data_IF_540041945107
#
_entry.id   IF_540041945107
#
_cell.length_a   1.000
_cell.length_b   1.000
_cell.length_c   1.000
_cell.angle_alpha   90.00
_cell.angle_beta   90.00
_cell.angle_gamma   90.00
#
_symmetry.space_group_name_H-M   'P 1'
#
loop_
_entity.id
_entity.type
_entity.pdbx_description
1 polymer ?
#
# COMPACT_ATOMS: atom_id res chain seq x y z
N UNK A 1 7.26 1.89 -11.54
CA UNK A 1 7.05 1.72 -10.16
C UNK A 1 7.56 1.60 -9.28
N UNK A 2 8.40 2.09 -8.15
CA UNK A 2 8.85 1.55 -7.08
C UNK A 2 8.04 1.29 -5.76
N UNK A 3 8.72 0.41 -4.75
CA UNK A 3 7.90 0.55 -3.21
C UNK A 3 8.77 1.05 -2.25
N UNK A 4 8.32 1.52 -1.42
CA UNK A 4 8.84 1.62 -0.06
C UNK A 4 9.28 1.12 0.77
N UNK A 5 8.23 -0.45 0.94
CA UNK A 5 8.46 -0.96 2.04
C UNK A 5 8.28 -2.87 1.07
N UNK A 6 8.78 -2.95 0.07
CA UNK A 6 8.43 -4.54 -0.53
C UNK A 6 8.05 -5.59 0.45
N UNK A 7 8.49 -5.57 1.94
CA UNK A 7 7.90 -6.52 2.74
C UNK A 7 6.57 -6.46 3.39
N UNK A 8 5.78 -5.23 2.53
CA UNK A 8 4.67 -5.11 3.08
C UNK A 8 3.67 -6.41 1.87
N UNK A 9 4.18 -6.84 1.16
CA UNK A 9 3.62 -8.00 0.41
C UNK A 9 3.04 -9.46 1.42
N UNK A 10 4.40 -9.41 2.42
CA UNK A 10 3.92 -10.77 3.45
C UNK A 10 2.54 -10.66 3.83
N UNK A 11 1.81 -9.17 4.26
CA UNK A 11 0.76 -9.17 5.01
C UNK A 11 -0.56 -9.83 3.57
N UNK A 12 -0.06 -10.21 2.31
CA UNK A 12 -0.78 -10.89 1.24
C UNK A 12 -1.27 -12.03 1.74
N UNK A 13 -0.01 -12.81 2.24
CA UNK A 13 -0.87 -13.99 3.04
C UNK A 13 -1.96 -13.90 4.27
N UNK A 14 -2.37 -12.52 4.67
CA UNK A 14 -3.78 -12.79 5.11
C UNK A 14 -5.33 -12.68 4.47
N UNK A 15 -5.01 -12.55 2.73
CA UNK A 15 -6.14 -12.98 2.32
C UNK A 15 -6.50 -14.36 2.23
N UNK A 16 -5.53 -15.50 1.57
CA UNK A 16 -5.87 -17.02 1.97
C UNK A 16 -6.46 -17.25 3.34
N UNK A 17 -5.77 -16.93 4.64
CA UNK A 17 -6.33 -17.12 5.45
C UNK A 17 -7.57 -16.52 5.79
N UNK A 18 -8.11 -15.19 5.14
CA UNK A 18 -9.79 -14.80 6.01
C UNK A 18 -10.42 -15.78 4.60
N UNK A 19 -9.76 -16.02 4.09
CA UNK A 19 -10.84 -17.21 2.70
C UNK A 19 -10.87 -18.27 3.58
N UNK A 20 -9.98 -18.98 4.33
CA UNK A 20 -10.21 -20.68 4.84
C UNK A 20 -11.02 -19.89 6.15
N UNK A 21 -10.55 -19.27 6.79
CA UNK A 21 -11.47 -18.81 8.16
C UNK A 21 -12.85 -18.79 7.96
N UNK A 22 -13.59 -18.67 6.79
CA UNK A 22 -14.78 -18.21 5.64
C UNK A 22 -15.32 -19.51 5.23
N UNK A 23 -14.52 -20.49 4.75
CA UNK A 23 -15.17 -21.34 4.21
C UNK A 23 -15.34 -22.61 5.53
N UNK A 24 -14.21 -22.59 6.17
CA UNK A 24 -14.21 -23.42 7.47
C UNK A 24 -15.42 -22.97 8.57
N UNK A 25 -15.74 -21.96 8.25
CA UNK A 25 -16.97 -21.40 9.34
C UNK A 25 -18.59 -22.14 8.26
N UNK A 26 -18.89 -23.21 9.18
CA UNK A 26 -19.93 -24.49 9.13
C UNK A 26 -21.03 -23.90 9.56
N UNK A 27 -22.00 -23.13 9.26
CA UNK A 27 -23.26 -22.79 10.27
C UNK A 27 -24.27 -23.93 9.59
N UNK A 28 -24.39 -24.60 10.81
CA UNK A 28 -25.25 -25.78 11.03
C UNK A 28 -26.46 -25.07 11.66
N UNK A 29 -27.56 -25.22 10.27
CA UNK A 29 -29.04 -24.80 9.85
C UNK A 29 -29.56 -25.96 10.57
N UNK A 30 -30.39 -26.13 11.86
CA UNK A 30 -31.24 -27.64 12.39
C UNK A 30 -32.34 -27.35 11.53
N UNK A 31 -33.09 -27.51 10.82
CA UNK A 31 -34.36 -28.17 10.30
C UNK A 31 -35.25 -28.93 10.32
N UNK A 32 -36.10 -28.72 11.00
CA UNK A 32 -37.30 -29.62 11.19
C UNK A 32 -37.89 -30.48 9.99
N UNK A 33 -37.26 -31.38 9.00
CA UNK A 33 -37.88 -32.18 8.36
C UNK A 33 -38.67 -33.05 8.29
N UNK A 34 -39.93 -33.47 7.85
CA UNK A 34 -41.18 -34.04 8.46
C UNK A 34 -41.45 -35.51 7.63
N UNK A 35 -39.85 -35.28 6.72
CA UNK A 35 -39.94 -37.14 5.76
C UNK A 35 -38.20 -36.88 5.45
N UNK A 36 -37.32 -38.14 6.39
CA UNK A 36 -36.35 -38.08 6.16
C UNK A 36 -35.66 -39.43 4.94
N UNK A 37 -36.43 -39.64 4.18
CA UNK A 37 -36.64 -40.93 2.98
C UNK A 37 -35.88 -40.05 1.58
N UNK A 38 -36.47 -39.46 1.46
CA UNK A 38 -36.87 -38.33 0.29
C UNK A 38 -35.52 -37.88 0.35
N UNK A 39 -35.15 -36.85 1.18
CA UNK A 39 -33.92 -36.09 1.65
C UNK A 39 -32.55 -36.85 1.19
N UNK A 40 -32.02 -37.92 1.54
CA UNK A 40 -30.66 -38.43 1.53
C UNK A 40 -30.43 -38.07 0.05
N UNK A 41 -31.07 -38.95 -1.05
CA UNK A 41 -30.92 -38.33 -1.98
C UNK A 41 -30.51 -37.33 -2.93
N UNK A 42 -31.16 -36.38 -2.40
CA UNK A 42 -30.86 -34.75 -2.77
C UNK A 42 -29.65 -34.03 -2.02
N UNK A 43 -29.64 -34.55 -0.64
CA UNK A 43 -28.17 -34.17 -0.51
C UNK A 43 -27.19 -34.95 -1.38
N UNK A 44 -26.86 -35.72 -1.70
CA UNK A 44 -25.54 -36.33 -2.03
C UNK A 44 -24.81 -35.75 -3.14
N UNK A 45 -25.95 -34.94 -4.07
CA UNK A 45 -25.61 -34.52 -5.10
C UNK A 45 -24.76 -32.86 -5.06
N UNK A 46 -25.46 -31.97 -3.23
CA UNK A 46 -25.65 -30.71 -3.33
C UNK A 46 -24.36 -30.52 -2.56
N UNK A 47 -23.62 -31.71 -2.07
CA UNK A 47 -22.09 -31.40 -1.39
C UNK A 47 -20.95 -31.02 -2.35
N UNK A 48 -21.39 -31.51 -3.44
CA UNK A 48 -19.61 -31.39 -4.75
C UNK A 48 -19.30 -29.77 -4.81
N UNK A 49 -19.97 -28.74 -4.70
CA UNK A 49 -20.07 -27.41 -5.56
C UNK A 49 -20.55 -26.98 -4.04
N UNK A 50 -20.52 -27.07 -2.85
CA UNK A 50 -20.50 -26.50 -1.66
C UNK A 50 -19.75 -25.02 -1.32
N UNK A 51 -18.55 -25.24 -1.01
CA UNK A 51 -17.16 -24.16 -0.90
C UNK A 51 -17.18 -23.34 -1.51
N UNK A 52 -17.01 -23.46 -2.75
CA UNK A 52 -16.64 -22.79 -3.77
C UNK A 52 -18.13 -21.31 -4.78
N UNK A 53 -19.34 -21.96 -4.38
CA UNK A 53 -20.65 -21.37 -4.22
C UNK A 53 -21.04 -20.79 -2.96
N UNK A 54 -20.38 -20.65 -2.13
CA UNK A 54 -20.59 -20.01 -0.48
C UNK A 54 -19.97 -18.56 -0.71
N UNK A 55 -18.64 -18.98 -1.57
CA UNK A 55 -17.53 -17.96 -1.90
C UNK A 55 -18.06 -16.91 -2.94
N UNK A 56 -18.77 -17.15 -3.82
CA UNK A 56 -19.75 -16.06 -4.65
C UNK A 56 -21.00 -15.52 -4.07
N UNK A 57 -21.41 -15.88 -3.12
CA UNK A 57 -22.64 -15.29 -2.63
C UNK A 57 -22.68 -14.06 -1.88
N UNK A 58 -21.12 -14.15 -0.99
CA UNK A 58 -21.08 -12.98 0.01
C UNK A 58 -20.44 -12.00 -0.51
N UNK A 59 -21.15 -11.15 -0.68
CA UNK A 59 -20.88 -9.60 -1.00
C UNK A 59 -19.81 -8.96 0.20
N UNK A 60 -19.92 -9.50 1.25
CA UNK A 60 -19.35 -8.96 2.67
C UNK A 60 -18.16 -9.34 2.48
N UNK A 61 -17.66 -10.80 1.77
CA UNK A 61 -16.18 -11.17 1.64
C UNK A 61 -15.63 -10.59 0.87
N UNK A 62 -16.47 -10.31 -0.21
CA UNK A 62 -15.44 -9.74 -1.30
C UNK A 62 -15.02 -8.40 -0.74
N UNK A 63 -16.16 -7.67 -0.17
CA UNK A 63 -15.83 -5.74 0.32
C UNK A 63 -14.58 -6.22 1.23
N UNK A 64 -14.50 -7.30 2.31
CA UNK A 64 -13.71 -7.47 2.64
C UNK A 64 -12.25 -7.78 1.97
N UNK A 65 -12.08 -8.62 1.08
CA UNK A 65 -10.63 -8.35 0.92
C UNK A 65 -10.32 -7.23 -0.12
N UNK A 66 -11.63 -6.95 -1.10
CA UNK A 66 -11.02 -5.62 -1.29
C UNK A 66 -10.67 -4.30 -0.49
N UNK A 67 -10.98 -4.44 0.78
CA UNK A 67 -10.38 -3.66 1.81
C UNK A 67 -9.17 -3.27 2.15
N UNK A 68 -8.63 -5.23 2.50
CA UNK A 68 -7.73 -6.08 2.76
C UNK A 68 -6.32 -5.84 1.87
N UNK A 69 -6.56 -5.49 0.29
CA UNK A 69 -5.90 -5.00 -0.89
C UNK A 69 -5.98 -3.87 -0.74
N UNK A 70 -6.60 -2.94 -0.37
CA UNK A 70 -6.37 -1.17 -0.09
C UNK A 70 -5.64 -1.41 1.02
N UNK A 71 -5.53 -1.81 1.72
CA UNK A 71 -4.79 -1.90 2.88
C UNK A 71 -3.08 -1.98 2.69
N UNK A 72 -2.98 -3.45 2.24
CA UNK A 72 -1.92 -3.81 1.46
C UNK A 72 -1.33 -2.89 0.48
N UNK A 73 -1.75 -2.08 -0.27
CA UNK A 73 -1.53 -1.35 -1.14
C UNK A 73 -0.76 -0.29 -0.27
N UNK A 74 -1.69 0.20 0.55
CA UNK A 74 -1.49 1.51 1.63
C UNK A 74 -0.15 1.35 2.13
N UNK A 75 0.00 0.54 2.46
CA UNK A 75 1.14 -0.39 3.31
C UNK A 75 2.81 0.21 2.82
N UNK A 76 2.36 -1.02 1.24
CA UNK A 76 3.44 -1.18 0.50
C UNK A 76 3.93 0.50 0.14
N UNK A 77 3.32 1.61 -0.11
CA UNK A 77 3.18 2.83 -0.65
C UNK A 77 4.27 3.13 -1.68
N UNK A 78 3.28 2.86 -3.16
CA UNK A 78 4.20 2.96 -4.48
C UNK A 78 4.40 4.38 -4.40
N UNK A 79 5.36 4.38 -5.09
CA UNK A 79 5.41 5.58 -5.48
C UNK A 79 5.77 5.62 -7.14
N UNK A 80 5.17 6.57 -7.89
CA UNK A 80 6.11 7.00 -9.42
C UNK A 80 7.66 7.90 -8.91
N UNK A 81 8.55 7.58 -9.26
CA UNK A 81 9.61 8.59 -9.47
C UNK A 81 9.12 9.22 -10.69
N UNK A 82 8.98 10.31 -10.72
CA UNK A 82 8.60 11.04 -11.16
C UNK A 82 10.18 11.87 -11.38
N UNK A 83 10.88 11.82 -12.67
CA UNK A 83 11.79 13.26 -13.22
C UNK A 83 11.37 14.30 -13.27
N UNK A 84 10.41 15.09 -12.33
CA UNK A 84 10.31 16.20 -11.87
C UNK A 84 11.70 16.70 -12.22
N UNK A 85 12.20 17.28 -12.68
CA UNK A 85 13.61 18.21 -12.39
C UNK A 85 13.06 18.97 -10.99
N UNK A 86 14.12 17.64 -10.10
CA UNK A 86 14.18 18.93 -8.44
C UNK A 86 14.63 20.28 -9.09
N UNK A 87 14.07 21.09 -8.88
CA UNK A 87 14.14 22.35 -8.85
C UNK A 87 15.62 22.15 -7.86
N UNK A 88 16.97 22.20 -8.71
CA UNK A 88 17.91 21.96 -7.43
C UNK A 88 17.83 23.02 -6.57
N UNK A 89 17.46 23.07 -5.10
CA UNK A 89 17.03 23.76 -4.21
C UNK A 89 18.62 23.81 -3.63
N UNK A 90 19.24 25.09 -4.48
CA UNK A 90 20.68 25.54 -3.51
C UNK A 90 20.54 25.98 -2.81
N UNK A 91 20.87 25.93 -1.88
CA UNK A 91 20.67 27.05 -0.62
C UNK A 91 22.00 27.29 -0.57
N UNK A 92 22.47 28.22 -0.80
CA UNK A 92 23.95 29.31 -0.67
C UNK A 92 23.82 29.71 0.56
N UNK A 93 24.42 29.47 1.38
CA UNK A 93 25.11 30.38 2.87
C UNK A 93 26.37 30.99 2.80
N UNK A 94 25.81 32.36 2.98
CA UNK A 94 27.49 33.43 2.98
C UNK A 94 27.68 34.11 4.35
N UNK A 95 28.92 33.68 4.37
CA UNK A 95 29.60 34.17 5.72
C UNK A 95 29.30 36.12 5.46
N UNK A 96 29.14 36.52 6.79
CA UNK A 96 28.79 37.92 7.07
C UNK A 96 29.98 38.85 8.07
N UNK A 97 30.91 37.24 8.55
CA UNK A 97 31.90 38.03 9.15
C UNK A 97 32.35 39.33 8.90
N UNK A 98 33.53 40.38 9.63
CA UNK A 98 34.11 41.63 9.47
C UNK A 98 35.15 41.07 8.52
N UNK A 99 35.59 39.54 8.39
CA UNK A 99 36.33 39.43 7.54
C UNK A 99 36.52 39.57 5.68
N UNK A 100 35.08 39.14 5.44
CA UNK A 100 34.28 39.86 4.47
C UNK A 100 34.34 40.79 4.02
N UNK A 101 34.24 41.87 4.81
CA UNK A 101 34.19 42.91 4.51
C UNK A 101 36.35 43.50 4.15
N UNK A 102 36.72 42.50 3.80
CA UNK A 102 38.80 43.05 3.64
C UNK A 102 38.48 43.24 2.44
N UNK A 103 38.83 44.25 1.76
CA UNK A 103 39.76 44.25 0.28
C UNK A 103 40.82 43.56 0.22
N UNK A 104 41.85 42.47 0.37
CA UNK A 104 42.33 41.72 -0.17
C UNK A 104 42.14 41.25 -1.38
N UNK A 105 40.95 41.06 -1.80
CA UNK A 105 40.50 40.48 -3.00
C UNK A 105 39.46 41.89 -3.48
N UNK A 106 39.86 42.43 -4.76
CA UNK A 106 38.79 43.68 -5.11
C UNK A 106 37.77 42.96 -6.03
N UNK A 107 36.58 43.76 -5.53
CA UNK A 107 36.71 45.26 -4.51
C UNK A 107 36.30 44.96 -2.93
N UNK A 108 35.71 43.40 -2.70
CA UNK A 108 35.99 43.06 -1.44
C UNK A 108 35.59 41.52 -1.45
N UNK A 109 35.72 40.59 -0.31
CA UNK A 109 36.04 38.99 -0.81
C UNK A 109 34.15 38.90 -0.40
N UNK A 110 33.76 39.63 0.17
CA UNK A 110 31.83 39.72 0.28
C UNK A 110 31.72 39.88 -1.38
N UNK A 111 32.23 40.62 -2.20
CA UNK A 111 31.84 40.94 -3.34
C UNK A 111 32.09 40.00 -4.60
N UNK A 112 32.80 39.20 -4.28
CA UNK A 112 33.55 38.05 -5.09
C UNK A 112 32.29 36.59 -4.44
N UNK A 113 31.84 36.59 -3.57
CA UNK A 113 31.30 35.68 -2.99
C UNK A 113 29.76 36.02 -3.40
N UNK A 114 28.95 37.17 -4.04
CA UNK A 114 28.08 37.20 -4.34
C UNK A 114 28.44 37.36 -6.02
N UNK A 115 29.35 37.46 -6.52
CA UNK A 115 29.38 37.05 -8.09
C UNK A 115 29.36 35.96 -8.38
N UNK A 116 30.51 34.90 -7.91
CA UNK A 116 30.06 33.68 -7.56
C UNK A 116 29.08 32.69 -7.66
N UNK A 117 28.33 33.23 -6.71
CA UNK A 117 26.59 33.20 -6.45
C UNK A 117 25.80 33.30 -8.16
N UNK A 118 26.03 34.36 -8.54
CA UNK A 118 25.06 34.60 -9.52
C UNK A 118 25.68 33.85 -10.94
N UNK A 119 26.63 33.03 -10.59
CA UNK A 119 27.38 32.53 -11.93
C UNK A 119 27.22 30.88 -11.65
N UNK A 120 26.09 30.71 -10.74
CA UNK A 120 25.65 29.18 -10.31
C UNK A 120 24.60 29.13 -10.83
#
# INVERSE_FOLDING_TARGET
MSFLYPTAFWFALTLPVVVACYLLKRRRKTELVPASLLWNRFLAENQANAPFQKLKRHTLLILQLCMLLLAILALSAPFFRTHRFASEMLIVLIDTSASMQSTDVAPSRMHQAHEAVEEL
#
